data_IF_980719576366
#
_entry.id   IF_980719576366
#
_cell.length_a   1.000
_cell.length_b   1.000
_cell.length_c   1.000
_cell.angle_alpha   90.00
_cell.angle_beta   90.00
_cell.angle_gamma   90.00
#
_symmetry.space_group_name_H-M   'P 1'
#
loop_
_entity.id
_entity.type
_entity.pdbx_description
1 polymer ?
#
# COMPACT_ATOMS: atom_id res chain seq x y z
N UNK A 1 -8.56 86.38 14.16
CA UNK A 1 -9.82 85.22 14.53
C UNK A 1 -9.85 84.01 12.96
N UNK A 2 -8.78 84.58 11.65
CA UNK A 2 -8.84 83.87 10.55
C UNK A 2 -7.65 83.03 10.71
N UNK A 3 -6.43 83.23 11.55
CA UNK A 3 -5.71 81.92 11.42
C UNK A 3 -5.95 80.70 12.02
N UNK A 4 -7.11 80.54 13.11
CA UNK A 4 -7.00 79.95 13.34
C UNK A 4 -8.28 78.34 12.88
N UNK A 5 -8.88 79.07 11.94
CA UNK A 5 -9.62 77.81 10.83
C UNK A 5 -9.16 77.56 10.08
N UNK A 6 -7.81 78.13 9.65
CA UNK A 6 -7.22 77.65 8.52
C UNK A 6 -6.13 76.22 9.15
N UNK A 7 -5.55 76.34 10.83
CA UNK A 7 -5.01 75.51 10.93
C UNK A 7 -6.23 74.11 11.50
N UNK A 8 -7.34 74.12 11.48
CA UNK A 8 -8.06 73.37 11.91
C UNK A 8 -8.49 72.35 11.23
N UNK A 9 -9.05 73.30 9.48
CA UNK A 9 -8.96 72.62 8.32
C UNK A 9 -7.85 71.46 7.78
N UNK A 10 -6.63 72.18 8.25
CA UNK A 10 -5.32 71.01 7.98
C UNK A 10 -4.90 70.08 8.69
N UNK A 11 -5.43 69.56 9.97
CA UNK A 11 -5.29 68.87 10.47
C UNK A 11 -6.36 67.55 10.29
N UNK A 12 -7.36 68.20 9.68
CA UNK A 12 -8.49 67.51 9.74
C UNK A 12 -8.47 66.34 8.43
N UNK A 13 -7.98 67.19 7.34
CA UNK A 13 -7.13 66.58 6.16
C UNK A 13 -6.00 65.35 6.20
N UNK A 14 -5.33 65.90 7.00
CA UNK A 14 -3.92 65.28 7.16
C UNK A 14 -4.95 63.87 8.14
N UNK A 15 -5.87 63.99 9.13
CA UNK A 15 -6.58 62.84 9.61
C UNK A 15 -7.11 62.06 8.57
N UNK A 16 -7.71 62.37 7.58
CA UNK A 16 -8.44 61.74 6.84
C UNK A 16 -7.39 60.40 5.89
N UNK A 17 -6.50 61.11 5.71
CA UNK A 17 -5.78 60.59 5.06
C UNK A 17 -4.53 59.54 5.61
N UNK A 18 -4.50 59.84 6.39
CA UNK A 18 -3.81 58.40 7.43
C UNK A 18 -5.04 57.29 7.53
N UNK A 19 -6.32 57.60 7.47
CA UNK A 19 -7.31 56.35 7.84
C UNK A 19 -7.89 56.33 6.27
N UNK A 20 -7.16 56.83 5.06
CA UNK A 20 -6.72 56.07 4.01
C UNK A 20 -6.13 55.30 3.74
N UNK A 21 -4.81 54.81 4.57
CA UNK A 21 -4.15 54.23 3.94
C UNK A 21 -4.64 52.46 4.34
N UNK A 22 -4.69 51.87 3.31
CA UNK A 22 -5.07 50.45 3.11
C UNK A 22 -4.41 49.50 4.13
N UNK A 23 -5.13 48.78 5.29
CA UNK A 23 -4.75 48.12 6.50
C UNK A 23 -4.76 46.71 5.62
N UNK A 24 -3.20 47.19 4.84
CA UNK A 24 -2.83 45.45 4.23
C UNK A 24 -1.98 45.28 5.22
N UNK A 25 -2.29 45.35 6.56
CA UNK A 25 -1.23 44.35 7.81
C UNK A 25 -2.08 43.10 8.21
N UNK A 26 -3.55 43.05 7.61
CA UNK A 26 -4.18 41.74 7.92
C UNK A 26 -4.53 40.96 6.95
N UNK A 27 -3.29 40.63 5.75
CA UNK A 27 -3.13 39.59 4.92
C UNK A 27 -1.55 39.15 4.81
N UNK A 28 -1.53 38.11 4.77
CA UNK A 28 -0.38 37.06 4.90
C UNK A 28 0.55 36.95 6.42
N UNK A 29 -0.09 36.78 7.24
CA UNK A 29 0.17 35.61 7.86
C UNK A 29 -0.73 34.31 7.91
N UNK A 30 -0.49 33.62 6.39
CA UNK A 30 -0.86 32.65 6.62
C UNK A 30 0.16 31.46 6.94
N UNK A 31 -0.26 31.05 8.43
CA UNK A 31 0.62 30.24 9.14
C UNK A 31 0.41 28.96 8.04
N UNK A 32 1.53 28.40 7.14
CA UNK A 32 1.95 27.55 5.99
C UNK A 32 2.00 26.56 7.58
N UNK A 33 0.77 25.93 7.60
CA UNK A 33 0.93 24.36 8.83
C UNK A 33 0.62 23.54 7.17
N UNK A 34 1.70 23.38 6.35
CA UNK A 34 1.21 22.57 5.59
C UNK A 34 2.74 21.73 6.20
N UNK A 35 1.70 20.81 6.58
CA UNK A 35 2.61 19.59 7.09
C UNK A 35 2.67 18.74 5.43
N UNK A 36 3.83 18.77 5.27
CA UNK A 36 4.73 17.94 3.95
C UNK A 36 4.62 16.83 4.77
N UNK A 37 3.21 15.54 4.44
CA UNK A 37 3.40 14.36 5.02
C UNK A 37 4.81 13.77 3.58
N UNK A 38 5.91 14.14 4.64
CA UNK A 38 6.78 12.72 3.51
C UNK A 38 6.94 11.54 4.37
N UNK A 39 6.52 10.40 3.19
CA UNK A 39 6.52 9.15 3.29
C UNK A 39 7.87 8.83 3.61
N UNK A 40 8.11 8.30 4.76
CA UNK A 40 9.18 7.79 4.66
C UNK A 40 9.47 6.42 4.26
N UNK A 41 10.70 6.00 3.92
CA UNK A 41 11.35 4.85 3.20
C UNK A 41 11.09 3.56 4.13
N UNK A 42 10.72 2.76 3.52
CA UNK A 42 9.91 0.83 3.89
C UNK A 42 11.41 0.74 4.99
N UNK A 43 12.44 1.20 4.58
CA UNK A 43 13.67 0.83 5.91
C UNK A 43 13.24 1.41 7.68
N UNK A 44 12.49 2.38 7.81
CA UNK A 44 12.44 3.31 8.73
C UNK A 44 10.83 2.61 9.42
N UNK A 45 10.26 2.02 8.89
CA UNK A 45 8.95 1.34 8.88
C UNK A 45 8.37 0.53 9.95
N UNK A 46 7.85 1.11 10.75
CA UNK A 46 8.02 0.05 12.23
C UNK A 46 7.50 -1.44 11.80
N UNK A 47 6.50 -1.47 10.48
CA UNK A 47 6.63 -2.88 10.34
C UNK A 47 7.25 -2.81 8.65
N UNK A 48 8.36 -4.21 8.78
CA UNK A 48 9.30 -4.37 7.80
C UNK A 48 8.39 -5.30 6.63
N UNK A 49 8.47 -5.07 5.50
CA UNK A 49 7.92 -5.89 4.32
C UNK A 49 8.48 -6.17 3.27
N UNK A 50 8.96 -7.10 3.13
CA UNK A 50 9.86 -7.97 2.09
C UNK A 50 8.99 -8.71 1.37
N UNK A 51 9.05 -8.68 -0.23
CA UNK A 51 8.51 -9.20 -1.16
C UNK A 51 9.50 -8.94 -2.87
N UNK A 52 9.40 -10.54 -3.23
CA UNK A 52 9.89 -10.54 -4.30
C UNK A 52 8.89 -10.89 -5.74
N UNK A 53 8.90 -10.44 -6.98
CA UNK A 53 8.45 -10.97 -7.62
C UNK A 53 8.41 -12.40 -8.07
N UNK A 54 7.34 -12.83 -8.13
CA UNK A 54 7.13 -14.51 -8.16
C UNK A 54 6.91 -14.61 -9.54
N UNK A 55 8.13 -15.54 -9.92
CA UNK A 55 7.74 -16.24 -11.37
C UNK A 55 7.83 -17.97 -10.51
N UNK A 56 6.12 -18.08 -11.27
CA UNK A 56 6.28 -19.88 -11.25
C UNK A 56 6.36 -20.14 -12.54
N UNK A 57 7.61 -21.29 -12.87
CA UNK A 57 7.89 -21.72 -14.06
C UNK A 57 7.29 -23.36 -13.67
N UNK A 58 6.39 -23.54 -14.82
CA UNK A 58 6.22 -25.23 -15.12
C UNK A 58 6.92 -26.53 -14.54
N UNK A 59 8.16 -26.18 -14.52
CA UNK A 59 8.90 -27.61 -14.14
C UNK A 59 8.87 -27.53 -12.31
N UNK A 60 8.37 -26.75 -11.59
CA UNK A 60 8.15 -26.86 -10.62
C UNK A 60 6.97 -26.89 -10.12
N UNK A 61 6.03 -26.61 -10.86
CA UNK A 61 4.52 -26.75 -10.74
C UNK A 61 3.83 -27.90 -11.10
N UNK A 62 3.14 -28.50 -9.70
CA UNK A 62 2.14 -29.92 -9.73
C UNK A 62 1.23 -29.52 -11.10
N UNK A 63 1.06 -30.65 -11.96
CA UNK A 63 -0.11 -30.49 -13.12
C UNK A 63 -1.55 -31.33 -12.15
N UNK A 64 -2.25 -30.54 -11.31
CA UNK A 64 -3.86 -30.81 -11.41
C UNK A 64 -5.22 -30.36 -12.61
N UNK A 65 -5.65 -31.78 -12.28
CA UNK A 65 -7.27 -31.71 -13.30
C UNK A 65 -8.14 -31.28 -12.58
N UNK A 66 -9.25 -30.18 -12.54
CA UNK A 66 -10.48 -30.33 -11.88
C UNK A 66 -11.69 -30.84 -13.12
N UNK A 67 -11.73 -32.07 -12.75
CA UNK A 67 -12.39 -32.73 -13.23
C UNK A 67 -14.21 -32.66 -13.10
N UNK A 68 -14.87 -31.89 -13.47
CA UNK A 68 -16.27 -31.49 -13.84
C UNK A 68 -15.84 -30.53 -15.52
N UNK A 69 -15.38 -30.12 -15.89
CA UNK A 69 -14.62 -29.39 -17.08
C UNK A 69 -13.67 -29.73 -17.68
N UNK A 70 -12.73 -30.53 -17.24
CA UNK A 70 -11.10 -31.05 -17.64
C UNK A 70 -10.52 -29.39 -17.75
N UNK A 71 -10.25 -28.62 -17.12
CA UNK A 71 -9.25 -27.65 -17.06
C UNK A 71 -8.40 -28.72 -16.49
N UNK A 72 -7.26 -28.33 -16.76
CA UNK A 72 -5.45 -28.83 -16.46
C UNK A 72 -5.53 -27.32 -16.08
N UNK A 73 -4.34 -27.68 -14.85
CA UNK A 73 -3.55 -26.30 -14.25
C UNK A 73 -2.51 -26.83 -13.39
N UNK A 74 -1.54 -25.79 -13.32
CA UNK A 74 -0.45 -26.05 -12.97
C UNK A 74 -0.51 -25.19 -11.40
N UNK A 75 -0.27 -26.47 -10.26
CA UNK A 75 -0.39 -25.63 -8.97
C UNK A 75 0.85 -25.94 -8.00
N UNK A 76 0.69 -24.80 -7.31
CA UNK A 76 2.11 -24.18 -6.90
C UNK A 76 1.88 -24.21 -5.52
N UNK A 77 2.73 -25.11 -4.14
CA UNK A 77 2.31 -24.95 -2.79
C UNK A 77 3.29 -24.43 -2.05
N UNK A 78 3.01 -23.75 -1.15
CA UNK A 78 3.81 -23.11 0.12
C UNK A 78 5.22 -22.40 -0.93
N UNK A 79 4.11 -21.23 -1.66
CA UNK A 79 4.85 -20.50 -2.24
C UNK A 79 5.09 -19.14 -1.39
N UNK A 80 6.04 -18.39 -0.95
CA UNK A 80 6.47 -17.44 0.03
C UNK A 80 6.00 -16.36 -0.90
N UNK A 81 5.10 -15.92 -0.15
CA UNK A 81 4.10 -14.81 -0.78
C UNK A 81 5.03 -13.34 -0.34
N UNK A 82 5.35 -12.60 0.96
CA UNK A 82 5.74 -12.00 1.61
C UNK A 82 6.23 -12.24 2.94
N UNK A 83 7.04 -11.74 3.55
CA UNK A 83 7.74 -11.93 4.62
C UNK A 83 7.81 -10.47 5.58
N UNK A 84 7.31 -10.55 6.74
CA UNK A 84 6.25 -9.52 7.89
C UNK A 84 7.70 -9.66 8.90
N UNK A 85 8.29 -8.22 8.84
CA UNK A 85 9.24 -8.13 10.37
C UNK A 85 8.53 -6.87 11.04
N UNK A 86 8.68 -7.43 12.28
CA UNK A 86 8.27 -6.47 13.65
C UNK A 86 9.81 -5.47 14.03
N UNK A 87 9.67 -4.22 13.97
CA UNK A 87 10.27 -3.24 14.26
C UNK A 87 9.61 -2.49 15.03
N UNK A 88 8.36 -2.70 15.76
CA UNK A 88 8.17 -1.85 17.04
C UNK A 88 8.83 -2.05 18.33
N UNK A 89 8.92 -0.89 19.09
CA UNK A 89 9.58 -0.86 19.99
C UNK A 89 9.44 -2.41 21.18
N UNK A 90 8.06 -2.56 20.86
CA UNK A 90 7.61 -3.60 22.15
C UNK A 90 7.73 -4.95 21.45
N UNK A 91 8.39 -5.12 20.33
CA UNK A 91 7.86 -6.64 19.94
C UNK A 91 7.42 -7.54 19.90
N UNK A 92 5.94 -6.54 19.96
CA UNK A 92 4.59 -7.24 20.02
C UNK A 92 3.46 -7.38 19.25
N UNK A 93 4.07 -7.28 18.19
CA UNK A 93 3.28 -7.17 16.46
C UNK A 93 2.64 -8.14 16.94
N UNK A 94 1.41 -8.76 16.41
CA UNK A 94 0.87 -9.71 16.35
C UNK A 94 0.02 -9.57 15.06
N UNK A 95 0.65 -10.52 14.22
CA UNK A 95 0.25 -10.34 12.63
C UNK A 95 -1.26 -12.14 13.09
N UNK A 96 -2.62 -11.47 12.32
CA UNK A 96 -3.36 -12.84 12.32
C UNK A 96 -4.17 -12.85 11.09
N UNK A 97 -4.89 -13.70 10.78
CA UNK A 97 -5.19 -14.74 9.71
C UNK A 97 -6.46 -13.38 9.87
N UNK A 98 -7.43 -12.72 10.86
CA UNK A 98 -8.16 -11.79 10.92
C UNK A 98 -7.99 -10.26 10.30
N UNK A 99 -6.60 -10.16 10.91
CA UNK A 99 -5.84 -8.77 9.84
C UNK A 99 -4.98 -8.82 8.96
N UNK A 100 -4.72 -10.04 7.85
CA UNK A 100 -4.23 -9.87 6.74
C UNK A 100 -5.23 -10.69 5.96
N UNK A 101 -5.65 -9.53 4.96
CA UNK A 101 -6.58 -10.05 3.86
C UNK A 101 -5.67 -10.36 2.39
N UNK A 102 -5.46 -11.32 1.50
CA UNK A 102 -5.14 -11.45 0.43
C UNK A 102 -5.90 -11.55 -0.66
N UNK A 103 -5.88 -11.31 -1.84
CA UNK A 103 -7.09 -11.37 -2.91
C UNK A 103 -6.11 -11.50 -4.54
N UNK A 104 -6.38 -12.11 -5.61
CA UNK A 104 -6.56 -11.64 -6.58
C UNK A 104 -7.58 -11.50 -7.08
N UNK A 105 -7.35 -10.19 -8.53
CA UNK A 105 -8.71 -10.47 -8.97
C UNK A 105 -9.72 -11.71 -9.64
N UNK A 106 -11.08 -11.40 -9.58
CA UNK A 106 -12.04 -12.64 -10.01
C UNK A 106 -11.99 -13.24 -11.34
N UNK A 107 -10.93 -12.60 -12.11
CA UNK A 107 -10.41 -13.20 -13.29
C UNK A 107 -8.96 -13.68 -14.04
N UNK A 108 -8.38 -13.09 -12.98
CA UNK A 108 -7.05 -12.83 -13.42
C UNK A 108 -6.43 -14.53 -12.57
N UNK A 109 -5.18 -14.61 -13.80
CA UNK A 109 -4.23 -15.28 -13.70
C UNK A 109 -2.77 -15.14 -13.35
N UNK A 110 -1.98 -15.41 -12.42
CA UNK A 110 -2.25 -16.88 -11.82
C UNK A 110 -3.09 -16.86 -10.51
N UNK A 111 -4.11 -17.50 -9.82
CA UNK A 111 -5.27 -17.69 -9.44
C UNK A 111 -4.10 -17.92 -7.75
N UNK A 112 -5.26 -17.68 -6.32
CA UNK A 112 -4.33 -17.40 -5.13
C UNK A 112 -5.90 -18.44 -4.42
N UNK A 113 -5.45 -19.75 -4.56
CA UNK A 113 -6.00 -20.59 -3.82
C UNK A 113 -6.46 -20.30 -2.52
N UNK A 114 -5.44 -20.59 -1.82
CA UNK A 114 -5.02 -20.91 -0.43
C UNK A 114 -4.19 -20.09 0.24
N UNK A 115 -3.69 -19.18 1.52
CA UNK A 115 -2.79 -18.70 2.00
C UNK A 115 -2.80 -19.21 3.09
N UNK A 116 -1.42 -19.38 3.98
CA UNK A 116 -1.32 -19.42 5.80
C UNK A 116 -0.33 -18.78 5.85
N UNK A 117 -0.14 -18.32 7.64
CA UNK A 117 0.81 -17.31 8.11
C UNK A 117 1.75 -17.98 8.84
N UNK A 118 3.17 -18.62 8.54
CA UNK A 118 3.79 -19.11 9.52
C UNK A 118 4.52 -18.26 10.27
N UNK A 119 5.03 -18.46 11.52
CA UNK A 119 5.95 -17.53 12.11
C UNK A 119 7.20 -18.23 12.31
N UNK A 120 8.27 -17.52 11.65
CA UNK A 120 9.96 -18.21 11.43
C UNK A 120 10.71 -17.39 12.27
N UNK A 121 11.41 -17.20 13.21
CA UNK A 121 13.03 -16.57 13.94
C UNK A 121 12.00 -15.49 14.04
N UNK A 122 11.30 -15.02 14.50
CA UNK A 122 10.29 -13.82 14.92
C UNK A 122 9.97 -12.84 13.93
N UNK A 123 9.58 -13.38 12.26
CA UNK A 123 9.30 -12.85 11.32
C UNK A 123 8.18 -13.82 10.76
N UNK A 124 6.53 -13.53 10.45
CA UNK A 124 5.70 -13.66 9.61
C UNK A 124 5.78 -13.84 8.14
N UNK A 125 6.10 -15.23 7.84
CA UNK A 125 6.15 -15.44 6.25
C UNK A 125 4.77 -15.88 5.62
N UNK A 126 4.52 -15.17 4.86
CA UNK A 126 2.61 -15.80 4.29
C UNK A 126 2.96 -16.47 3.00
N UNK A 127 2.51 -17.56 2.82
CA UNK A 127 3.01 -18.91 2.06
C UNK A 127 1.51 -18.66 1.88
N UNK A 128 1.63 -18.96 0.29
CA UNK A 128 -0.17 -19.49 -0.43
C UNK A 128 0.46 -20.82 -1.62
N UNK A 129 -1.00 -20.62 -2.05
CA UNK A 129 -1.05 -21.99 -2.91
C UNK A 129 -1.50 -21.49 -4.54
N UNK A 130 -0.89 -21.10 -5.35
CA UNK A 130 -0.66 -20.63 -6.64
C UNK A 130 -1.30 -21.59 -8.13
N UNK A 131 -2.31 -21.31 -8.93
CA UNK A 131 -2.86 -22.01 -9.60
C UNK A 131 -2.42 -21.07 -11.14
N UNK A 132 -1.94 -21.78 -12.28
CA UNK A 132 -1.55 -20.85 -13.55
C UNK A 132 -2.10 -21.77 -14.21
N UNK A 133 -3.05 -21.59 -15.52
CA UNK A 133 -3.82 -22.39 -16.60
C UNK A 133 -2.82 -23.29 -17.35
N UNK A 134 -3.29 -24.44 -17.72
CA UNK A 134 -2.49 -25.25 -18.88
C UNK A 134 -3.19 -25.64 -20.16
N UNK A 135 -2.50 -25.21 -20.74
CA UNK A 135 -3.11 -25.76 -22.48
C UNK A 135 -2.67 -27.61 -22.81
N UNK A 136 -3.40 -28.21 -23.41
CA UNK A 136 -3.14 -29.21 -23.65
C UNK A 136 -2.72 -29.14 -25.60
N UNK A 137 -1.13 -30.18 -25.53
CA UNK A 137 -0.49 -29.19 -26.87
C UNK A 137 -0.05 -30.65 -27.20
N UNK A 138 -0.83 -31.83 -27.07
CA UNK A 138 -0.43 -33.46 -27.52
C UNK A 138 -1.30 -34.08 -26.90
N UNK A 139 -1.17 -35.61 -27.04
CA UNK A 139 -1.81 -36.47 -26.47
C UNK A 139 -0.99 -36.36 -24.86
N UNK A 140 -1.93 -36.63 -24.23
CA UNK A 140 -0.78 -36.43 -22.44
C UNK A 140 0.17 -35.16 -22.82
N UNK A 141 0.33 -33.90 -23.19
CA UNK A 141 1.28 -33.00 -23.05
C UNK A 141 0.56 -31.99 -22.80
N UNK A 142 0.55 -31.06 -21.75
CA UNK A 142 0.32 -29.76 -21.15
C UNK A 142 1.45 -28.74 -21.14
N UNK A 143 1.10 -27.66 -21.76
CA UNK A 143 1.75 -26.51 -21.45
C UNK A 143 1.52 -25.64 -20.75
N UNK A 144 2.42 -24.53 -19.56
CA UNK A 144 1.80 -23.73 -18.81
C UNK A 144 1.26 -22.16 -19.63
N UNK A 145 -0.08 -21.85 -19.79
CA UNK A 145 -0.29 -20.70 -20.44
C UNK A 145 0.34 -19.63 -19.38
N UNK A 146 1.40 -18.54 -20.10
CA UNK A 146 2.30 -17.55 -19.81
C UNK A 146 1.14 -15.92 -19.20
N UNK A 147 0.98 -15.57 -18.38
CA UNK A 147 0.15 -14.99 -18.20
C UNK A 147 0.94 -14.24 -16.57
N UNK A 148 0.02 -13.18 -15.77
CA UNK A 148 0.36 -12.69 -15.05
C UNK A 148 -0.25 -11.53 -14.50
N UNK A 149 -0.60 -11.67 -13.24
CA UNK A 149 -1.62 -10.74 -12.15
C UNK A 149 -0.57 -10.19 -11.18
N UNK A 150 -0.82 -8.95 -10.20
CA UNK A 150 -0.59 -8.44 -9.50
C UNK A 150 -1.60 -8.92 -8.07
N UNK A 151 -1.35 -9.87 -7.04
CA UNK A 151 -1.54 -10.28 -5.75
C UNK A 151 -1.65 -8.61 -4.81
N UNK A 152 -3.17 -8.55 -4.32
CA UNK A 152 -3.52 -7.81 -3.26
C UNK A 152 -3.08 -8.08 -1.63
N UNK A 153 -2.06 -7.55 -0.77
CA UNK A 153 -2.46 -8.13 0.23
C UNK A 153 -2.50 -6.46 0.84
N UNK A 154 -3.56 -6.83 1.92
CA UNK A 154 -3.96 -5.71 3.38
C UNK A 154 -3.22 -6.63 4.50
N UNK A 155 -2.81 -5.54 5.21
CA UNK A 155 -2.44 -6.14 6.46
C UNK A 155 -3.36 -4.94 7.44
N UNK A 156 -3.85 -4.82 8.41
CA UNK A 156 -4.18 -4.27 9.25
C UNK A 156 -3.48 -4.72 10.46
N UNK A 157 -2.85 -4.42 11.54
CA UNK A 157 -1.53 -4.60 12.87
C UNK A 157 -1.85 -3.82 14.18
N UNK A 158 -1.48 -4.57 15.27
CA UNK A 158 -1.27 -3.29 16.44
C UNK A 158 -0.67 -4.11 17.46
N UNK A 159 -0.06 -3.17 17.80
CA UNK A 159 0.99 -3.40 19.47
C UNK A 159 -0.08 -2.90 20.16
N UNK A 160 -1.11 -2.55 20.38
CA UNK A 160 -1.67 -2.24 21.36
C UNK A 160 -1.93 -0.80 21.59
N UNK A 161 -0.62 -0.16 21.37
CA UNK A 161 -0.14 1.74 21.34
C UNK A 161 -0.63 1.85 19.88
N UNK A 162 0.09 1.02 18.34
CA UNK A 162 0.13 1.81 17.39
C UNK A 162 -0.89 0.69 17.07
N UNK A 163 -1.99 1.15 15.72
CA UNK A 163 -2.08 0.62 14.80
C UNK A 163 -1.51 0.95 13.82
N UNK A 164 -1.57 -0.51 12.55
CA UNK A 164 -0.90 -0.24 11.44
C UNK A 164 -1.57 -1.04 10.18
N UNK A 165 -1.89 -0.16 9.43
CA UNK A 165 -2.70 -0.63 7.87
C UNK A 165 -1.94 0.25 6.70
N UNK A 166 -1.80 -1.14 5.93
CA UNK A 166 -0.72 -1.19 5.28
C UNK A 166 -1.29 -2.36 4.01
N UNK A 167 -1.25 -1.92 2.68
CA UNK A 167 -1.69 -2.48 1.48
C UNK A 167 -0.17 -2.47 0.43
N UNK A 168 -0.17 -3.98 0.22
CA UNK A 168 0.99 -3.89 -0.71
C UNK A 168 0.68 -4.90 -2.42
N UNK A 169 1.17 -4.66 -3.66
CA UNK A 169 1.13 -4.96 -4.56
C UNK A 169 2.06 -6.65 -4.84
N UNK A 170 1.94 -7.43 -5.02
CA UNK A 170 2.89 -8.50 -5.29
C UNK A 170 2.82 -8.95 -6.74
N UNK A 171 3.72 -8.67 -7.62
CA UNK A 171 3.45 -9.25 -9.28
C UNK A 171 4.02 -10.53 -9.11
N UNK A 172 3.36 -11.28 -9.70
CA UNK A 172 2.71 -12.81 -9.96
C UNK A 172 3.05 -13.07 -11.50
N UNK A 173 3.49 -14.05 -11.95
CA UNK A 173 4.10 -14.25 -13.51
C UNK A 173 4.23 -16.31 -13.08
N UNK A 174 3.33 -16.60 -14.52
CA UNK A 174 3.55 -17.69 -14.72
C UNK A 174 4.17 -17.60 -16.33
N UNK A 175 5.48 -19.19 -15.67
CA UNK A 175 6.23 -18.62 -17.39
C UNK A 175 6.35 -20.47 -17.60
#
# INVERSE_FOLDING_TARGET
MRSLTTLSFGLIIIGGLVLAAPSGAFDMTSADRGASIETAPDEHALVGIENEPISLVKEDGSLVADCLFCNYEYEYTDVELVTITDHTPSSGLEVTDAGLEMSAGATDYPSLEAYDIRTSNDEYVVEGTLRCDATPVGFFRFDQRSSSTDLTMDLETSDGSITVELQREIPVQCE
#
